data_IF_953646926299
#
_entry.id   IF_953646926299
#
_cell.length_a   1.000
_cell.length_b   1.000
_cell.length_c   1.000
_cell.angle_alpha   90.00
_cell.angle_beta   90.00
_cell.angle_gamma   90.00
#
_symmetry.space_group_name_H-M   'P 1'
#
loop_
_entity.id
_entity.type
_entity.pdbx_description
1 polymer ?
#
# COMPACT_ATOMS: atom_id res chain seq x y z
N UNK A 1 11.59 17.69 36.72
CA UNK A 1 12.16 16.13 35.95
C UNK A 1 10.94 15.39 36.01
N UNK A 2 10.33 15.10 34.65
CA UNK A 2 9.31 14.94 34.09
C UNK A 2 10.33 14.02 32.65
N UNK A 3 10.51 12.66 32.70
CA UNK A 3 10.85 11.62 31.86
C UNK A 3 10.32 11.39 30.75
N UNK A 4 10.62 12.57 29.72
CA UNK A 4 9.83 12.63 28.56
C UNK A 4 9.73 11.02 28.12
N UNK A 5 8.54 10.72 28.09
CA UNK A 5 7.84 9.64 27.69
C UNK A 5 8.07 9.43 26.16
N UNK A 6 9.42 8.74 25.53
CA UNK A 6 9.84 8.42 24.60
C UNK A 6 8.72 7.36 23.62
N UNK A 7 7.89 8.08 23.89
CA UNK A 7 7.00 6.88 22.74
C UNK A 7 7.21 6.82 21.71
N UNK A 8 8.34 5.71 22.14
CA UNK A 8 8.99 4.30 20.89
C UNK A 8 7.64 3.83 20.28
N UNK A 9 7.33 4.23 19.24
CA UNK A 9 6.39 3.83 17.83
C UNK A 9 7.02 2.62 17.80
N UNK A 10 6.71 1.41 18.61
CA UNK A 10 7.02 -0.13 18.34
C UNK A 10 6.83 -0.21 16.38
N UNK A 11 7.65 -0.52 16.11
CA UNK A 11 8.08 -0.81 14.56
C UNK A 11 6.69 -1.34 14.35
N UNK A 12 5.82 -1.22 13.78
CA UNK A 12 4.48 -1.55 13.46
C UNK A 12 4.73 -2.83 12.73
N UNK A 13 4.62 -4.35 13.34
CA UNK A 13 4.86 -5.30 12.97
C UNK A 13 5.15 -5.93 11.49
N UNK A 14 4.19 -5.07 10.75
CA UNK A 14 3.83 -5.75 9.50
C UNK A 14 4.99 -4.61 8.42
N UNK A 15 5.35 -4.20 8.83
CA UNK A 15 6.67 -3.43 8.54
C UNK A 15 7.83 -4.63 7.98
N UNK A 16 8.48 -4.96 9.28
CA UNK A 16 9.66 -6.15 9.34
C UNK A 16 8.79 -7.12 8.43
N UNK A 17 7.73 -7.95 8.26
CA UNK A 17 7.21 -8.91 7.38
C UNK A 17 7.56 -8.28 5.77
N UNK A 18 7.61 -7.12 5.63
CA UNK A 18 8.02 -6.79 4.01
C UNK A 18 9.50 -7.45 3.38
N UNK A 19 10.43 -7.14 4.35
CA UNK A 19 11.59 -7.74 3.94
C UNK A 19 12.25 -8.42 4.35
N UNK A 20 11.71 -9.30 5.40
CA UNK A 20 12.54 -10.54 6.18
C UNK A 20 12.82 -11.76 5.09
N UNK A 21 12.36 -12.21 4.40
CA UNK A 21 12.41 -12.94 2.95
C UNK A 21 13.14 -12.62 2.38
N UNK A 22 13.64 -11.45 2.24
CA UNK A 22 14.61 -10.46 1.20
C UNK A 22 13.88 -10.44 0.05
N UNK A 23 12.92 -10.17 -0.33
CA UNK A 23 11.57 -10.69 -1.94
C UNK A 23 12.78 -9.81 -2.75
N UNK A 24 12.13 -9.94 -3.60
CA UNK A 24 12.31 -8.66 -5.53
C UNK A 24 11.75 -7.40 -4.97
N UNK A 25 12.61 -6.88 -5.76
CA UNK A 25 11.66 -5.61 -6.05
C UNK A 25 10.36 -5.22 -5.90
N UNK A 26 9.85 -6.22 -6.71
CA UNK A 26 8.64 -6.55 -7.32
C UNK A 26 7.63 -6.78 -6.27
N UNK A 27 8.14 -8.16 -5.24
CA UNK A 27 7.35 -8.54 -4.44
C UNK A 27 7.25 -7.95 -3.27
N UNK A 28 8.34 -6.75 -2.60
CA UNK A 28 7.99 -6.08 -1.86
C UNK A 28 7.10 -4.53 -2.15
N UNK A 29 7.24 -4.31 -3.54
CA UNK A 29 6.51 -3.57 -3.66
C UNK A 29 4.79 -3.87 -3.69
N UNK A 30 4.75 -5.11 -4.52
CA UNK A 30 3.43 -5.92 -4.25
C UNK A 30 3.26 -5.53 -2.54
N UNK A 31 3.73 -5.98 -1.71
CA UNK A 31 3.27 -6.50 -0.55
C UNK A 31 2.98 -4.67 0.15
N UNK A 32 3.92 -4.58 0.14
CA UNK A 32 4.05 -2.61 0.27
C UNK A 32 2.33 -2.11 -0.23
N UNK A 33 1.91 -2.12 -1.27
CA UNK A 33 0.70 -2.10 -2.25
C UNK A 33 -0.69 -2.41 -1.07
N UNK A 34 -0.46 -3.48 -1.16
CA UNK A 34 -1.73 -4.46 0.29
C UNK A 34 -1.30 -3.71 1.58
N UNK A 35 -0.57 -3.44 1.77
CA UNK A 35 -0.68 -2.70 3.50
C UNK A 35 -1.33 -1.14 3.23
N UNK A 36 -0.67 -0.64 2.25
CA UNK A 36 -1.38 0.80 2.27
C UNK A 36 -2.79 0.80 1.67
N UNK A 37 -3.27 0.42 1.17
CA UNK A 37 -5.00 -0.22 0.22
C UNK A 37 -5.42 -0.49 1.40
N UNK A 38 -5.10 -1.40 2.55
CA UNK A 38 -5.51 -1.86 3.65
C UNK A 38 -5.58 -0.74 5.03
N UNK A 39 -4.68 0.04 4.92
CA UNK A 39 -4.63 1.00 6.22
C UNK A 39 -5.29 2.39 5.25
N UNK A 40 -5.60 2.30 3.95
CA UNK A 40 -6.47 3.17 3.17
C UNK A 40 -7.89 3.02 3.60
N UNK A 41 -8.39 1.57 3.65
CA UNK A 41 -9.52 0.66 3.43
C UNK A 41 -10.32 0.71 2.04
N UNK A 42 -9.34 0.67 0.79
CA UNK A 42 -9.54 0.73 -0.21
C UNK A 42 -9.06 1.69 -1.11
N UNK A 43 -9.05 3.52 -0.01
CA UNK A 43 -9.93 4.18 -0.86
C UNK A 43 -7.92 4.63 -1.85
N UNK A 44 -8.57 4.27 -3.01
CA UNK A 44 -7.20 4.50 -3.98
C UNK A 44 -6.90 5.32 -4.45
N UNK A 45 -7.37 7.00 -4.02
CA UNK A 45 -6.70 8.23 -4.15
C UNK A 45 -5.83 8.49 -2.89
N UNK A 46 -6.09 8.08 -1.90
CA UNK A 46 -5.59 8.04 -0.86
C UNK A 46 -4.04 7.00 -0.59
N UNK A 47 -4.19 5.89 -0.92
CA UNK A 47 -3.33 5.04 -1.32
C UNK A 47 -2.21 5.55 -2.35
N UNK A 48 -2.84 5.86 -3.61
CA UNK A 48 -1.66 6.26 -4.79
C UNK A 48 -1.27 7.43 -3.93
N UNK A 49 -1.65 8.94 -3.71
CA UNK A 49 -0.85 9.69 -2.61
C UNK A 49 -0.03 9.11 -2.09
N UNK A 50 -0.05 8.21 -0.65
CA UNK A 50 1.05 7.49 0.07
C UNK A 50 1.95 7.15 -0.34
N UNK A 51 1.69 6.14 -1.50
CA UNK A 51 2.58 5.15 -2.61
C UNK A 51 3.16 6.33 -3.14
N UNK A 52 3.18 7.58 -3.62
CA UNK A 52 3.94 8.83 -4.70
C UNK A 52 3.62 8.13 -5.95
N UNK A 53 2.40 7.39 -6.34
CA UNK A 53 2.43 6.53 -7.39
C UNK A 53 0.81 7.75 -8.07
N UNK A 54 0.69 7.44 -9.54
CA UNK A 54 -0.79 8.00 -10.01
C UNK A 54 -1.23 6.75 -9.71
N UNK A 55 -2.75 7.35 -9.78
CA UNK A 55 -4.08 6.46 -8.94
C UNK A 55 -3.77 5.50 -10.47
N UNK A 56 -3.99 5.82 -11.75
CA UNK A 56 -3.50 5.16 -12.93
C UNK A 56 -2.27 4.12 -13.04
N UNK A 57 -1.55 4.04 -12.42
CA UNK A 57 0.19 3.66 -11.77
C UNK A 57 -0.68 2.53 -11.01
N UNK A 58 -1.17 2.69 -9.58
CA UNK A 58 -1.64 1.71 -8.96
C UNK A 58 -2.90 1.13 -9.62
N UNK A 59 -3.79 1.44 -10.65
CA UNK A 59 -4.65 0.16 -10.85
C UNK A 59 -3.98 -0.26 -12.18
N UNK A 60 -2.88 -0.13 -12.76
CA UNK A 60 -1.99 -1.22 -13.83
C UNK A 60 -1.79 -1.98 -12.85
N UNK A 61 -0.83 -1.83 -11.63
CA UNK A 61 -0.32 -2.82 -10.49
C UNK A 61 -1.59 -3.63 -10.05
N UNK A 62 -2.88 -3.27 -9.72
CA UNK A 62 -4.03 -3.68 -9.03
C UNK A 62 -4.21 -5.18 -9.92
N UNK A 63 -4.61 -4.66 -11.75
CA UNK A 63 -4.86 -5.61 -12.56
C UNK A 63 -3.33 -6.86 -13.02
N UNK A 64 -2.43 -5.97 -12.93
CA UNK A 64 -0.97 -7.09 -12.71
C UNK A 64 -0.84 -8.29 -11.64
N UNK A 65 -1.49 -7.55 -10.54
CA UNK A 65 -1.61 -8.54 -9.27
C UNK A 65 -2.87 -9.23 -8.77
N UNK A 66 -3.56 -9.24 -9.82
CA UNK A 66 -5.06 -9.70 -9.95
C UNK A 66 -5.86 -9.41 -8.54
N UNK A 67 -5.74 -8.58 -8.11
CA UNK A 67 -6.25 -7.74 -7.35
C UNK A 67 -7.61 -6.76 -7.58
N UNK A 68 -7.70 -6.70 -8.92
CA UNK A 68 -9.05 -5.81 -8.92
C UNK A 68 -10.06 -6.72 -10.39
N UNK A 69 -10.70 -6.68 -11.10
CA UNK A 69 -11.36 -7.44 -12.32
C UNK A 69 -11.54 -6.17 -13.60
N UNK A 70 -11.68 -6.50 -14.81
CA UNK A 70 -11.55 -5.50 -15.64
C UNK A 70 -13.11 -5.01 -15.50
N UNK A 71 -13.99 -5.31 -14.55
CA UNK A 71 -15.62 -4.61 -14.71
C UNK A 71 -15.52 -3.51 -13.13
N UNK A 72 -14.37 -3.56 -12.38
CA UNK A 72 -14.47 -2.58 -11.24
C UNK A 72 -13.27 -1.37 -11.88
N UNK A 73 -12.59 -1.70 -12.76
CA UNK A 73 -11.72 -1.14 -13.88
C UNK A 73 -12.62 0.07 -14.57
N UNK A 74 -13.66 -0.11 -14.95
CA UNK A 74 -14.77 0.68 -15.88
C UNK A 74 -15.65 1.96 -14.64
N UNK A 75 -15.26 1.71 -13.74
CA UNK A 75 -16.42 2.22 -12.56
C UNK A 75 -15.60 3.87 -12.36
N UNK A 76 -13.85 3.64 -12.35
CA UNK A 76 -13.05 4.68 -11.82
C UNK A 76 -13.10 5.76 -13.12
N UNK A 77 -13.54 5.48 -14.34
CA UNK A 77 -13.04 5.89 -15.04
C UNK A 77 -14.02 7.43 -15.59
N UNK A 78 -15.23 7.72 -13.79
CA UNK A 78 -15.74 9.00 -14.97
C UNK A 78 -15.85 9.86 -13.49
N UNK A 79 -14.70 9.74 -12.83
CA UNK A 79 -14.13 10.89 -11.35
C UNK A 79 -12.55 11.55 -11.91
#
# INVERSE_FOLDING_TARGET
>A
MSTTQNDRRESDPKISQLYEDFPTLEELEKRYLKIVLETTGGRKEKAARILGINRRTLYRKERQYGWVTDEEAVAQKND
#
